data_IF_860677196709
#
_entry.id   IF_860677196709
#
_cell.length_a   1.000
_cell.length_b   1.000
_cell.length_c   1.000
_cell.angle_alpha   90.00
_cell.angle_beta   90.00
_cell.angle_gamma   90.00
#
_symmetry.space_group_name_H-M   'P 1'
#
loop_
_entity.id
_entity.type
_entity.pdbx_description
1 polymer ?
#
# COMPACT_ATOMS: atom_id res chain seq x y z
N UNK A 1 -57.36 2.88 -14.61
CA UNK A 1 -56.21 3.98 -14.88
C UNK A 1 -55.26 3.10 -14.00
N UNK A 2 -55.33 1.78 -13.39
CA UNK A 2 -54.26 1.43 -12.60
C UNK A 2 -53.26 0.77 -12.97
N UNK A 3 -53.59 0.08 -14.18
CA UNK A 3 -52.64 -0.68 -15.10
C UNK A 3 -51.22 0.45 -15.75
N UNK A 4 -52.09 1.35 -16.00
CA UNK A 4 -50.60 2.72 -16.19
C UNK A 4 -50.50 3.36 -15.35
N UNK A 5 -50.59 2.96 -13.87
CA UNK A 5 -50.04 3.21 -12.65
C UNK A 5 -48.73 2.66 -12.51
N UNK A 6 -49.10 0.98 -12.32
CA UNK A 6 -48.28 -0.07 -12.48
C UNK A 6 -47.14 0.24 -13.56
N UNK A 7 -47.52 0.45 -14.75
CA UNK A 7 -46.52 0.39 -16.21
C UNK A 7 -45.47 1.21 -15.51
N UNK A 8 -46.08 2.66 -15.11
CA UNK A 8 -45.51 4.04 -14.81
C UNK A 8 -44.53 3.68 -13.34
N UNK A 9 -44.54 3.17 -12.69
CA UNK A 9 -44.39 2.50 -11.49
C UNK A 9 -42.77 1.63 -11.66
N UNK A 10 -43.12 0.48 -12.58
CA UNK A 10 -42.32 -0.50 -12.81
C UNK A 10 -40.96 0.07 -13.64
N UNK A 11 -41.15 0.98 -14.66
CA UNK A 11 -40.56 1.98 -15.48
C UNK A 11 -39.54 2.77 -14.48
N UNK A 12 -40.29 3.25 -13.88
CA UNK A 12 -39.51 4.13 -12.83
C UNK A 12 -38.16 3.12 -11.68
N UNK A 13 -38.94 2.13 -11.43
CA UNK A 13 -38.29 1.41 -9.76
C UNK A 13 -37.17 0.64 -11.24
N UNK A 14 -37.05 0.31 -12.52
CA UNK A 14 -36.03 -0.42 -13.24
C UNK A 14 -35.14 0.61 -13.80
N UNK A 15 -35.23 2.29 -13.93
CA UNK A 15 -34.83 3.34 -13.77
C UNK A 15 -33.85 3.41 -12.80
N UNK A 16 -34.78 3.21 -11.99
CA UNK A 16 -33.83 3.78 -10.42
C UNK A 16 -32.59 2.34 -10.47
N UNK A 17 -32.96 1.22 -10.25
CA UNK A 17 -32.26 -0.12 -10.21
C UNK A 17 -31.25 0.31 -11.07
N UNK A 18 -31.29 0.61 -12.05
CA UNK A 18 -30.17 0.69 -13.52
C UNK A 18 -29.37 1.70 -12.72
N UNK A 19 -29.88 2.73 -12.52
CA UNK A 19 -28.94 4.11 -11.70
C UNK A 19 -28.48 3.75 -10.88
N UNK A 20 -28.75 3.24 -9.92
CA UNK A 20 -28.15 2.63 -8.56
C UNK A 20 -27.07 1.60 -9.00
N UNK A 21 -27.58 0.63 -9.72
CA UNK A 21 -26.12 -0.34 -10.69
C UNK A 21 -25.34 0.25 -11.05
N UNK A 22 -25.42 1.46 -11.95
CA UNK A 22 -24.24 2.36 -12.45
C UNK A 22 -23.26 2.73 -11.40
N UNK A 23 -24.46 3.72 -10.31
CA UNK A 23 -24.17 4.61 -9.32
C UNK A 23 -22.93 3.72 -8.33
N UNK A 24 -23.49 2.53 -8.13
CA UNK A 24 -22.85 1.78 -7.22
C UNK A 24 -21.68 1.02 -7.80
N UNK A 25 -21.37 0.47 -9.08
CA UNK A 25 -20.29 0.20 -10.13
C UNK A 25 -19.26 1.05 -10.45
N UNK A 26 -19.90 2.41 -10.49
CA UNK A 26 -18.57 3.74 -10.53
C UNK A 26 -18.58 4.34 -9.21
N UNK A 27 -19.56 4.02 -8.06
CA UNK A 27 -18.53 3.81 -6.41
C UNK A 27 -17.87 2.71 -6.28
N UNK A 28 -17.80 1.50 -6.84
CA UNK A 28 -16.84 0.47 -6.75
C UNK A 28 -15.48 1.28 -7.26
N UNK A 29 -15.68 1.73 -8.46
CA UNK A 29 -14.63 2.42 -9.35
C UNK A 29 -13.83 2.75 -8.38
N UNK A 30 -14.71 4.17 -7.28
CA UNK A 30 -14.04 5.37 -6.68
C UNK A 30 -13.27 5.03 -5.42
N UNK A 31 -14.52 3.66 -5.24
CA UNK A 31 -13.78 2.84 -4.05
C UNK A 31 -12.83 2.01 -4.09
N UNK A 32 -12.49 1.82 -5.32
CA UNK A 32 -10.68 1.65 -5.44
C UNK A 32 -9.41 2.57 -6.12
N UNK A 33 -10.32 3.72 -5.63
CA UNK A 33 -9.92 4.88 -6.38
C UNK A 33 -9.54 6.20 -4.63
N UNK A 34 -10.27 5.36 -3.66
CA UNK A 34 -10.42 6.42 -2.45
C UNK A 34 -9.15 5.90 -1.26
N UNK A 35 -8.38 5.88 -1.85
CA UNK A 35 -6.91 5.82 -1.68
C UNK A 35 -5.45 5.95 -2.31
N UNK A 36 -6.39 7.01 -3.02
CA UNK A 36 -4.53 7.95 -3.98
C UNK A 36 -4.12 6.93 -4.64
N UNK A 37 -3.43 6.73 -5.79
CA UNK A 37 -2.30 5.96 -6.35
C UNK A 37 -1.19 5.87 -4.82
N UNK A 38 -1.96 5.29 -4.02
CA UNK A 38 -1.25 5.52 -2.63
C UNK A 38 0.08 4.72 -2.23
N UNK A 39 0.93 5.32 -1.79
CA UNK A 39 1.84 4.62 -1.65
C UNK A 39 2.01 3.09 -0.95
N UNK A 40 2.32 2.03 -1.53
CA UNK A 40 2.52 0.75 -1.62
C UNK A 40 3.58 0.15 0.02
N UNK A 41 2.80 0.09 0.78
CA UNK A 41 3.47 -0.33 1.96
C UNK A 41 4.16 -1.46 1.92
N UNK A 42 5.98 -1.44 2.02
CA UNK A 42 6.88 -2.66 1.86
C UNK A 42 7.75 -2.80 2.82
N UNK A 43 7.50 -4.11 3.42
CA UNK A 43 8.01 -5.10 4.42
C UNK A 43 9.52 -5.85 4.01
N UNK A 44 10.35 -4.78 4.10
CA UNK A 44 12.37 -5.56 3.67
C UNK A 44 12.92 -6.12 5.37
N UNK A 45 13.06 -7.79 5.27
CA UNK A 45 13.81 -8.82 6.08
C UNK A 45 14.87 -8.92 5.44
N UNK A 46 15.88 -8.05 6.42
CA UNK A 46 17.20 -8.31 6.01
C UNK A 46 18.55 -9.46 7.14
N UNK A 47 19.44 -9.49 7.02
CA UNK A 47 20.21 -10.35 7.75
C UNK A 47 21.70 -10.63 6.91
N UNK A 48 22.73 -11.47 7.62
CA UNK A 48 23.96 -11.20 7.44
C UNK A 48 24.70 -12.51 6.09
N UNK A 49 23.81 -12.99 5.67
CA UNK A 49 23.86 -13.44 4.47
C UNK A 49 24.20 -13.15 3.35
N UNK A 50 25.01 -13.29 2.10
CA UNK A 50 25.24 -12.91 0.83
C UNK A 50 24.08 -11.79 0.02
N UNK A 51 22.60 -12.37 0.27
CA UNK A 51 21.63 -11.49 -0.17
C UNK A 51 21.23 -10.52 0.01
N UNK A 52 21.88 -9.96 1.18
CA UNK A 52 21.37 -8.74 1.76
C UNK A 52 21.70 -7.73 0.99
N UNK A 53 22.94 -7.37 -0.01
CA UNK A 53 23.23 -6.63 -0.85
C UNK A 53 22.44 -5.85 -2.09
N UNK A 54 22.26 -7.47 -2.58
CA UNK A 54 21.08 -7.77 -3.73
C UNK A 54 20.08 -6.78 -3.04
N UNK A 55 19.19 -7.27 -2.14
CA UNK A 55 18.12 -6.81 -1.69
C UNK A 55 17.96 -5.55 -1.61
N UNK A 56 19.60 -4.49 -0.75
CA UNK A 56 19.46 -3.23 -0.76
C UNK A 56 19.35 -2.67 -2.28
N UNK A 57 20.19 -2.79 -3.24
CA UNK A 57 20.33 -2.64 -4.23
C UNK A 57 18.75 -2.63 -4.76
N UNK A 58 17.80 -3.46 -4.69
CA UNK A 58 16.82 -3.49 -5.57
C UNK A 58 15.60 -2.70 -4.30
N UNK A 59 15.94 -2.36 -3.30
CA UNK A 59 15.57 -1.10 -2.41
C UNK A 59 15.61 0.20 -2.57
N UNK A 60 16.84 0.27 -3.27
CA UNK A 60 17.64 0.96 -3.43
C UNK A 60 16.77 1.99 -5.29
N UNK A 61 16.63 0.86 -5.94
CA UNK A 61 15.93 1.18 -6.95
C UNK A 61 14.28 1.31 -6.94
N UNK A 62 13.53 0.92 -6.06
CA UNK A 62 12.15 0.82 -5.65
C UNK A 62 11.63 2.92 -5.76
N UNK A 63 10.47 3.01 -6.36
CA UNK A 63 10.40 4.87 -6.48
C UNK A 63 9.70 4.81 -5.50
N UNK A 64 9.40 6.16 -4.55
CA UNK A 64 9.25 6.90 -3.67
C UNK A 64 6.83 6.40 -3.72
N UNK A 65 6.71 5.82 -4.63
CA UNK A 65 5.19 4.94 -4.59
C UNK A 65 5.59 3.44 -3.22
N UNK A 66 6.68 3.76 -3.12
CA UNK A 66 6.48 1.90 -2.39
C UNK A 66 6.77 2.78 -0.59
N UNK A 67 6.20 3.59 -0.35
CA UNK A 67 6.35 4.11 1.26
C UNK A 67 5.15 3.52 1.81
N UNK A 68 4.61 3.68 2.91
CA UNK A 68 6.26 3.47 3.87
C UNK A 68 6.70 2.50 3.94
N UNK A 69 8.16 2.01 4.31
CA UNK A 69 8.95 1.11 3.90
C UNK A 69 9.47 0.49 5.44
N UNK A 70 9.00 -0.76 6.29
CA UNK A 70 9.40 -1.05 7.44
C UNK A 70 10.63 -2.33 6.89
N UNK A 71 11.67 -2.00 8.00
CA UNK A 71 13.14 -2.93 8.38
C UNK A 71 12.92 -3.85 9.28
N UNK A 72 13.02 -5.07 8.81
CA UNK A 72 13.20 -6.16 9.93
C UNK A 72 14.51 -6.45 10.24
N UNK A 73 15.13 -6.57 10.94
CA UNK A 73 16.98 -7.02 10.58
C UNK A 73 17.46 -7.61 11.77
N UNK A 74 18.20 -8.75 11.08
CA UNK A 74 18.51 -10.51 12.45
C UNK A 74 19.64 -9.05 12.81
N UNK A 75 19.82 -9.55 14.30
CA UNK A 75 20.30 -8.87 15.61
C UNK A 75 21.90 -9.55 15.06
N UNK A 76 22.19 -10.48 14.29
CA UNK A 76 23.62 -10.84 13.80
C UNK A 76 24.07 -9.93 13.22
N UNK A 77 23.45 -8.96 12.18
CA UNK A 77 23.94 -7.99 11.42
C UNK A 77 23.75 -6.71 11.38
N UNK A 78 24.60 -6.29 11.79
CA UNK A 78 24.88 -4.50 12.34
C UNK A 78 24.83 -3.98 11.27
N UNK A 79 25.43 -4.80 10.52
CA UNK A 79 26.11 -3.59 9.22
C UNK A 79 25.09 -3.67 8.21
N UNK A 80 24.15 -4.46 7.97
CA UNK A 80 23.04 -4.19 7.28
C UNK A 80 22.11 -2.85 7.95
N UNK A 81 21.64 -3.03 8.82
CA UNK A 81 21.34 -1.53 9.80
C UNK A 81 22.04 -0.36 9.43
N UNK A 82 23.04 0.08 9.33
CA UNK A 82 23.66 1.12 9.19
C UNK A 82 23.53 1.14 7.61
N UNK A 83 23.46 0.06 6.86
CA UNK A 83 23.22 0.38 5.03
C UNK A 83 21.78 0.95 4.68
N UNK A 84 20.94 0.34 5.74
CA UNK A 84 19.13 0.92 5.72
C UNK A 84 19.79 2.54 6.16
N UNK A 85 19.99 2.47 7.13
CA UNK A 85 20.06 4.17 7.34
C UNK A 85 20.50 5.00 6.70
N UNK A 86 21.94 4.81 5.79
CA UNK A 86 22.62 5.77 4.88
C UNK A 86 21.39 5.85 3.99
N UNK A 87 20.95 4.41 3.10
CA UNK A 87 20.16 4.78 2.16
C UNK A 87 19.10 5.34 2.03
N UNK A 88 18.27 5.31 3.84
CA UNK A 88 17.03 6.29 3.60
C UNK A 88 17.22 7.60 3.98
N UNK A 89 18.91 7.91 4.52
CA UNK A 89 19.43 9.66 4.83
C UNK A 89 19.20 9.88 3.29
N UNK A 90 20.03 9.26 2.27
CA UNK A 90 20.38 9.64 1.16
C UNK A 90 18.63 10.51 0.28
N UNK A 91 17.65 9.10 0.75
CA UNK A 91 16.41 9.72 -0.09
C UNK A 91 15.73 10.25 0.75
N UNK A 92 15.65 11.10 1.63
CA UNK A 92 15.07 11.76 3.02
C UNK A 92 15.61 13.16 2.36
N UNK A 93 15.77 13.76 1.58
CA UNK A 93 15.57 15.42 1.57
C UNK A 93 13.89 16.49 1.79
N UNK A 94 13.33 15.56 2.75
CA UNK A 94 12.29 16.01 3.51
C UNK A 94 11.96 15.34 4.89
N UNK A 95 12.32 15.87 6.06
CA UNK A 95 11.61 15.35 7.39
C UNK A 95 11.20 14.35 7.32
N UNK A 96 11.54 13.07 7.42
CA UNK A 96 10.42 11.76 7.39
C UNK A 96 11.66 10.70 8.23
N UNK A 97 11.55 11.02 9.56
CA UNK A 97 12.36 9.71 9.85
C UNK A 97 12.11 8.21 9.51
N UNK A 98 12.69 7.42 9.12
CA UNK A 98 12.43 5.97 8.79
C UNK A 98 12.09 5.10 10.16
N UNK A 99 11.39 4.64 10.29
CA UNK A 99 10.54 4.28 11.32
C UNK A 99 11.04 2.73 11.34
N UNK A 100 12.29 3.06 11.52
CA UNK A 100 13.35 0.98 11.60
C UNK A 100 12.99 0.62 13.11
N UNK A 101 12.28 0.38 13.31
CA UNK A 101 11.77 -0.41 14.22
C UNK A 101 11.16 -1.75 13.95
N UNK A 102 11.96 -3.15 13.88
CA UNK A 102 11.39 -4.22 14.95
C UNK A 102 13.17 -5.08 14.97
N UNK A 103 13.72 -4.88 16.34
CA UNK A 103 14.63 -5.82 16.63
C UNK A 103 13.57 -7.15 17.37
N UNK A 104 13.47 -8.06 16.95
CA UNK A 104 12.65 -9.53 16.89
C UNK A 104 13.80 -10.65 17.29
N UNK A 105 13.54 -10.07 19.21
CA UNK A 105 14.43 -11.31 20.24
C UNK A 105 13.76 -12.65 19.27
N UNK A 106 14.48 -13.25 18.76
CA UNK A 106 13.98 -14.75 18.64
C UNK A 106 14.98 -16.09 19.56
N UNK A 107 14.71 -15.39 21.06
CA UNK A 107 15.38 -16.43 21.84
C UNK A 107 14.16 -17.59 21.88
N UNK A 108 14.64 -18.73 20.94
CA UNK A 108 14.23 -20.23 20.94
C UNK A 108 15.54 -20.60 21.21
#
# INVERSE_FOLDING_TARGET
MDLCCGAVAALFALGCILIASVLLVLRRNEAGKAGGQGAVSVLVVLGSGGHTTEILRLVDSLSASYAPRHYVIANTDMMSAERVRILEAARSKGNTEPQVSVNIDWAV
#
